data_IF_398259081514
#
_entry.id   IF_398259081514
#
_cell.length_a   1.000
_cell.length_b   1.000
_cell.length_c   1.000
_cell.angle_alpha   90.00
_cell.angle_beta   90.00
_cell.angle_gamma   90.00
#
_symmetry.space_group_name_H-M   'P 1'
#
loop_
_entity.id
_entity.type
_entity.pdbx_description
1 polymer ?
#
# COMPACT_ATOMS: atom_id res chain seq x y z
N UNK A 1 2.11 3.11 -19.87
CA UNK A 1 2.52 4.68 -19.00
C UNK A 1 2.30 4.83 -18.05
N UNK A 2 2.71 5.86 -17.14
CA UNK A 2 3.42 5.40 -15.79
C UNK A 2 1.99 5.79 -14.67
N UNK A 3 1.72 5.81 -13.56
CA UNK A 3 0.99 5.83 -12.90
C UNK A 3 0.82 7.61 -12.43
N UNK A 4 0.34 8.46 -13.24
CA UNK A 4 0.69 10.01 -12.97
C UNK A 4 -0.64 10.77 -13.50
N UNK A 5 -0.49 11.52 -12.83
CA UNK A 5 -1.52 12.62 -13.32
C UNK A 5 -1.12 14.27 -13.88
N UNK A 6 -1.22 14.59 -15.23
CA UNK A 6 -0.27 15.60 -15.95
C UNK A 6 -1.54 16.59 -15.80
N UNK A 7 -0.97 17.62 -15.30
CA UNK A 7 -1.80 18.48 -14.55
C UNK A 7 -2.00 19.79 -15.89
N UNK A 8 -1.27 19.59 -17.34
CA UNK A 8 -1.50 20.61 -18.00
C UNK A 8 -2.94 19.79 -19.19
N UNK A 9 -3.21 18.65 -18.45
CA UNK A 9 -4.56 18.18 -19.36
C UNK A 9 -5.98 18.47 -18.11
N UNK A 10 -7.05 18.18 -18.65
CA UNK A 10 -8.31 18.27 -17.81
C UNK A 10 -8.36 16.63 -16.70
N UNK A 11 -8.41 17.39 -15.82
CA UNK A 11 -8.67 16.41 -14.83
C UNK A 11 -9.64 14.91 -14.73
N UNK A 12 -10.38 15.34 -15.42
CA UNK A 12 -11.23 14.16 -15.15
C UNK A 12 -10.69 13.12 -16.09
N UNK A 13 -10.29 13.78 -17.15
CA UNK A 13 -9.89 12.83 -18.49
C UNK A 13 -8.41 12.15 -18.09
N UNK A 14 -7.65 12.92 -17.20
CA UNK A 14 -6.18 12.13 -16.56
C UNK A 14 -6.73 11.19 -15.46
N UNK A 15 -7.31 11.24 -14.74
CA UNK A 15 -7.86 10.41 -13.86
C UNK A 15 -8.45 9.12 -14.00
N UNK A 16 -9.64 9.20 -15.28
CA UNK A 16 -10.35 8.29 -15.85
C UNK A 16 -9.25 7.03 -16.72
N UNK A 17 -8.42 8.15 -17.13
CA UNK A 17 -6.98 7.46 -17.81
C UNK A 17 -6.44 6.41 -17.24
N UNK A 18 -5.77 7.57 -16.05
CA UNK A 18 -5.18 6.19 -14.88
C UNK A 18 -5.93 5.37 -14.26
N UNK A 19 -7.13 5.70 -13.88
CA UNK A 19 -7.65 4.37 -13.73
C UNK A 19 -8.47 3.01 -14.42
N UNK A 20 -8.54 3.74 -15.51
CA UNK A 20 -8.92 2.39 -16.99
C UNK A 20 -7.42 1.87 -16.75
N UNK A 21 -6.68 2.49 -16.94
CA UNK A 21 -5.29 1.42 -17.07
C UNK A 21 -4.93 0.97 -16.11
N UNK A 22 -5.16 0.74 -14.67
CA UNK A 22 -5.00 0.09 -13.85
C UNK A 22 -5.96 -0.62 -13.30
N UNK A 23 -6.80 -0.98 -13.88
CA UNK A 23 -8.20 -1.63 -13.65
C UNK A 23 -7.77 -2.72 -15.08
N UNK A 24 -7.48 -2.50 -16.56
CA UNK A 24 -6.78 -3.34 -17.77
C UNK A 24 -5.99 -3.95 -17.35
N UNK A 25 -4.58 -3.73 -16.74
CA UNK A 25 -3.54 -3.75 -15.99
C UNK A 25 -4.07 -5.02 -15.21
N UNK A 26 -4.84 -5.04 -14.42
CA UNK A 26 -5.25 -6.04 -13.06
C UNK A 26 -5.62 -7.04 -13.89
N UNK A 27 -6.76 -6.75 -14.93
CA UNK A 27 -7.28 -7.97 -15.68
C UNK A 27 -6.13 -8.44 -17.02
N UNK A 28 -5.49 -7.94 -17.22
CA UNK A 28 -4.55 -8.26 -17.99
C UNK A 28 -3.52 -9.44 -17.12
N UNK A 29 -2.70 -8.91 -16.32
CA UNK A 29 -1.86 -9.67 -15.25
C UNK A 29 -2.62 -11.06 -14.99
N UNK A 30 -4.16 -10.79 -14.49
CA UNK A 30 -4.53 -12.01 -14.03
C UNK A 30 -5.10 -13.01 -14.71
N UNK A 31 -5.37 -12.35 -16.24
CA UNK A 31 -5.63 -13.15 -17.36
C UNK A 31 -4.36 -13.98 -17.91
N UNK A 32 -3.06 -13.56 -18.24
CA UNK A 32 -1.90 -14.17 -18.96
C UNK A 32 -1.12 -14.79 -17.55
N UNK A 33 -1.02 -14.27 -16.48
CA UNK A 33 0.02 -15.03 -15.13
C UNK A 33 1.23 -14.57 -15.83
N UNK A 34 2.11 -13.74 -16.34
CA UNK A 34 3.63 -13.94 -17.17
C UNK A 34 4.45 -15.01 -15.76
N UNK A 35 4.27 -14.60 -14.48
CA UNK A 35 5.19 -14.75 -13.32
C UNK A 35 4.40 -15.87 -12.54
N UNK A 36 3.25 -15.99 -13.01
CA UNK A 36 1.85 -17.19 -12.21
C UNK A 36 1.28 -17.01 -11.79
N UNK A 37 0.27 -17.52 -11.24
CA UNK A 37 -1.01 -17.09 -10.68
C UNK A 37 -0.44 -15.98 -9.31
N UNK A 38 0.01 -16.11 -8.21
CA UNK A 38 0.69 -15.42 -7.13
C UNK A 38 1.63 -14.31 -7.28
N UNK A 39 1.91 -14.32 -7.90
CA UNK A 39 2.56 -12.71 -8.89
C UNK A 39 1.37 -12.21 -9.34
N UNK A 40 0.41 -12.76 -10.19
CA UNK A 40 -0.71 -12.15 -10.73
C UNK A 40 -1.54 -11.70 -10.18
N UNK A 41 -1.40 -12.08 -8.68
CA UNK A 41 -2.74 -11.67 -7.69
C UNK A 41 -1.74 -10.52 -7.01
N UNK A 42 -0.61 -11.01 -6.51
CA UNK A 42 0.35 -9.41 -6.28
C UNK A 42 0.14 -8.45 -6.84
N UNK A 43 0.40 -8.54 -8.02
CA UNK A 43 0.24 -7.02 -8.88
C UNK A 43 -0.86 -6.60 -9.35
N UNK A 44 -2.06 -7.45 -9.55
CA UNK A 44 -3.64 -7.07 -9.45
C UNK A 44 -3.62 -6.23 -7.79
N UNK A 45 -3.69 -6.80 -6.93
CA UNK A 45 -3.52 -6.44 -5.57
C UNK A 45 -2.90 -5.08 -5.37
N UNK A 46 -1.95 -4.80 -5.80
CA UNK A 46 -0.97 -3.13 -6.04
C UNK A 46 -1.78 -2.30 -7.00
N UNK A 47 -2.25 -2.61 -8.38
CA UNK A 47 -3.32 -1.81 -8.83
C UNK A 47 -4.41 -1.17 -7.87
N UNK A 48 -5.30 -2.21 -7.19
CA UNK A 48 -6.14 -1.81 -6.64
C UNK A 48 -5.61 -0.66 -5.30
N UNK A 49 -4.62 -1.41 -4.55
CA UNK A 49 -4.15 0.20 -3.77
C UNK A 49 -3.97 1.64 -4.55
N UNK A 50 -3.37 1.59 -5.93
CA UNK A 50 -2.99 2.61 -6.60
C UNK A 50 -4.56 3.09 -6.50
N UNK A 51 -5.56 2.64 -6.99
CA UNK A 51 -6.90 3.34 -7.47
C UNK A 51 -7.35 3.43 -6.58
N UNK A 52 -7.50 3.25 -5.30
CA UNK A 52 -8.00 3.45 -3.95
C UNK A 52 -7.50 4.26 -3.27
N UNK A 53 -6.07 5.10 -3.49
CA UNK A 53 -5.42 6.33 -3.01
C UNK A 53 -5.57 7.34 -4.24
N UNK A 54 -5.57 6.84 -5.56
CA UNK A 54 -5.87 8.07 -6.48
C UNK A 54 -7.42 8.70 -6.35
N UNK A 55 -8.13 7.77 -5.94
CA UNK A 55 -10.22 7.99 -5.45
C UNK A 55 -9.84 8.77 -3.99
N UNK A 56 -9.12 8.40 -2.93
CA UNK A 56 -8.50 9.34 -1.76
C UNK A 56 -8.08 10.76 -2.18
N UNK A 57 -7.19 10.76 -3.21
CA UNK A 57 -6.53 12.43 -3.08
C UNK A 57 -7.36 13.36 -4.24
N UNK A 58 -8.27 12.87 -5.13
CA UNK A 58 -9.54 13.75 -6.08
C UNK A 58 -10.89 13.41 -5.49
N UNK A 59 -11.38 12.49 -4.63
CA UNK A 59 -12.93 12.51 -4.58
C UNK A 59 -13.12 12.58 -3.06
N UNK A 60 -12.32 13.95 -2.47
CA UNK A 60 -12.89 14.45 -1.57
C UNK A 60 -14.65 14.75 -1.09
N UNK A 61 -14.66 15.48 -2.34
CA UNK A 61 -16.09 16.28 -2.28
C UNK A 61 -17.36 15.15 -3.44
N UNK A 62 -16.65 13.55 -3.99
CA UNK A 62 -17.93 12.79 -4.07
C UNK A 62 -17.73 11.68 -3.32
N UNK A 63 -18.41 11.45 -2.03
CA UNK A 63 -18.08 10.60 -0.97
C UNK A 63 -19.00 9.39 -1.76
N UNK A 64 -19.58 9.52 -2.17
CA UNK A 64 -20.27 8.22 -2.61
C UNK A 64 -20.30 7.35 -3.62
N UNK A 65 -19.39 7.94 -4.55
CA UNK A 65 -18.22 7.25 -5.96
C UNK A 65 -17.09 6.90 -4.99
N UNK A 66 -16.42 7.84 -4.60
CA UNK A 66 -15.82 6.71 -3.64
C UNK A 66 -15.92 5.72 -2.81
N UNK A 67 -16.80 5.72 -2.06
CA UNK A 67 -17.16 4.94 -1.15
C UNK A 67 -17.25 3.27 -1.63
N UNK A 68 -18.32 3.63 -2.89
CA UNK A 68 -18.57 2.45 -3.83
C UNK A 68 -17.61 1.40 -4.43
N UNK A 69 -17.08 2.27 -5.16
CA UNK A 69 -15.56 2.36 -5.99
C UNK A 69 -14.01 1.82 -4.79
N UNK A 70 -13.82 2.52 -3.63
CA UNK A 70 -13.09 1.95 -2.51
C UNK A 70 -14.16 0.31 -2.17
N UNK A 71 -14.97 0.19 -1.58
CA UNK A 71 -15.55 -1.23 -1.24
C UNK A 71 -15.52 -2.16 -2.36
N UNK A 72 -15.83 -2.08 -3.51
CA UNK A 72 -15.61 -2.85 -4.57
C UNK A 72 -13.66 -3.21 -4.87
N UNK A 73 -12.97 -2.32 -4.33
CA UNK A 73 -11.21 -2.82 -4.58
C UNK A 73 -11.21 -3.38 -3.71
N UNK A 74 -11.68 -3.32 -2.54
CA UNK A 74 -11.26 -3.56 -1.35
C UNK A 74 -11.72 -5.27 -1.23
N UNK A 75 -12.76 -5.71 -1.59
CA UNK A 75 -13.72 -6.77 -1.62
C UNK A 75 -12.85 -7.73 -2.79
N UNK A 76 -12.35 -6.81 -3.99
CA UNK A 76 -11.67 -7.82 -4.98
C UNK A 76 -9.94 -8.16 -4.13
N UNK A 77 -9.47 -7.51 -3.58
CA UNK A 77 -8.41 -7.36 -3.20
C UNK A 77 -8.61 -8.59 -1.71
N UNK A 78 -9.60 -8.82 -0.94
CA UNK A 78 -9.75 -9.49 0.19
C UNK A 78 -9.78 -10.73 -0.77
N UNK A 79 -10.83 -11.31 -2.24
CA UNK A 79 -11.08 -12.54 -1.93
C UNK A 79 -9.89 -13.40 -3.00
N UNK A 80 -8.95 -12.95 -3.07
CA UNK A 80 -7.99 -13.05 -3.30
C UNK A 80 -6.47 -13.11 -2.02
N UNK A 81 -6.63 -13.36 -1.07
CA UNK A 81 -5.55 -12.82 -0.51
C UNK A 81 -4.91 -14.01 0.48
N UNK A 82 -6.08 -15.37 0.37
CA UNK A 82 -5.22 -16.22 1.68
C UNK A 82 -4.20 -17.00 1.06
N UNK A 83 -3.90 -17.02 -0.14
CA UNK A 83 -2.75 -18.02 -0.33
C UNK A 83 -1.48 -16.61 -0.43
N UNK A 84 -1.83 -15.27 -0.72
CA UNK A 84 -0.60 -14.64 -0.99
C UNK A 84 -0.07 -13.97 0.59
N UNK A 85 -1.35 -14.04 1.65
CA UNK A 85 -1.06 -13.58 2.91
C UNK A 85 -0.09 -14.83 3.44
N UNK A 86 -0.69 -15.90 2.80
CA UNK A 86 0.86 -17.32 2.84
C UNK A 86 2.05 -17.22 2.84
N UNK A 87 2.19 -16.74 2.01
CA UNK A 87 3.23 -16.67 0.58
C UNK A 87 3.95 -15.46 1.66
N UNK A 88 3.49 -14.63 2.06
CA UNK A 88 4.24 -13.19 2.80
C UNK A 88 4.70 -13.74 3.69
N UNK A 89 4.03 -14.16 4.61
CA UNK A 89 5.05 -14.79 6.31
C UNK A 89 6.06 -15.52 5.64
N UNK A 90 6.22 -15.92 4.61
CA UNK A 90 7.71 -16.78 4.42
C UNK A 90 8.59 -15.46 3.96
N UNK A 91 8.68 -14.99 2.75
CA UNK A 91 9.20 -14.05 2.51
C UNK A 91 9.24 -12.90 4.32
N UNK A 92 8.49 -13.22 5.13
CA UNK A 92 8.82 -12.55 6.27
C UNK A 92 9.73 -13.41 6.94
N UNK A 93 9.90 -14.36 7.29
CA UNK A 93 11.04 -15.11 7.88
C UNK A 93 12.17 -15.48 6.84
N UNK A 94 11.92 -15.11 5.78
CA UNK A 94 13.33 -15.16 5.16
C UNK A 94 13.94 -13.18 5.32
N UNK A 95 13.62 -12.59 5.23
CA UNK A 95 13.92 -11.15 5.80
C UNK A 95 14.22 -10.99 7.31
N UNK A 96 13.65 -11.95 8.11
CA UNK A 96 13.75 -11.85 9.74
C UNK A 96 15.24 -12.89 9.89
N UNK A 97 15.33 -13.50 8.74
CA UNK A 97 16.84 -14.64 8.29
C UNK A 97 18.08 -14.16 8.71
N UNK A 98 18.03 -13.05 7.29
CA UNK A 98 19.35 -11.67 6.80
C UNK A 98 18.97 -11.27 8.51
N UNK A 99 18.65 -10.98 9.67
CA UNK A 99 19.14 -10.05 10.61
C UNK A 99 19.33 -10.94 11.80
N UNK A 100 19.38 -12.48 11.83
CA UNK A 100 19.46 -12.96 12.40
C UNK A 100 21.08 -12.76 13.68
N UNK A 101 21.55 -12.23 14.38
CA UNK A 101 22.47 -12.66 15.21
C UNK A 101 23.47 -14.00 15.70
N UNK A 102 22.83 -14.80 16.17
CA UNK A 102 23.53 -15.77 16.37
C UNK A 102 23.04 -17.42 15.54
N UNK A 103 23.86 -18.05 15.34
CA UNK A 103 23.51 -19.31 14.72
C UNK A 103 22.60 -20.07 15.02
N UNK A 104 22.36 -20.07 16.45
CA UNK A 104 20.49 -20.75 17.15
C UNK A 104 19.95 -19.74 16.43
N UNK A 105 19.79 -18.37 16.63
CA UNK A 105 18.40 -17.41 15.83
C UNK A 105 17.78 -18.16 14.15
N UNK A 106 19.36 -17.90 13.37
CA UNK A 106 19.63 -18.49 12.50
C UNK A 106 18.64 -19.81 11.93
N UNK A 107 19.10 -20.90 12.41
CA UNK A 107 18.32 -22.27 12.80
C UNK A 107 16.75 -22.05 13.23
N UNK A 108 16.27 -21.59 14.78
CA UNK A 108 15.05 -21.36 14.67
C UNK A 108 14.06 -20.56 13.31
N UNK A 109 14.62 -19.48 13.00
CA UNK A 109 13.73 -18.98 11.87
C UNK A 109 14.10 -19.67 10.50
N UNK A 110 14.95 -20.49 10.10
CA UNK A 110 14.93 -21.74 9.01
C UNK A 110 13.75 -22.64 9.59
N UNK A 111 13.64 -22.97 10.69
CA UNK A 111 12.94 -24.21 10.82
C UNK A 111 11.01 -23.42 11.03
N UNK A 112 11.32 -22.28 11.55
CA UNK A 112 9.54 -21.24 11.35
C UNK A 112 9.68 -20.90 10.05
N UNK A 113 10.20 -21.18 9.07
CA UNK A 113 9.86 -20.53 7.59
C UNK A 113 9.63 -21.95 6.66
N UNK A 114 10.37 -23.37 7.29
CA UNK A 114 10.33 -24.44 6.71
C UNK A 114 8.66 -25.09 7.16
N UNK A 115 8.09 -25.00 8.64
CA UNK A 115 7.01 -24.82 8.93
C UNK A 115 5.49 -24.04 8.30
N UNK A 116 5.92 -22.80 7.72
CA UNK A 116 5.01 -21.68 6.96
C UNK A 116 4.66 -22.27 5.24
N UNK A 117 6.11 -22.81 4.93
CA UNK A 117 5.95 -23.43 3.79
C UNK A 117 5.26 -24.83 3.72
N UNK A 118 5.01 -25.60 5.03
CA UNK A 118 4.05 -26.65 5.00
C UNK A 118 2.31 -26.17 4.86
N UNK A 119 2.47 -24.63 5.76
CA UNK A 119 1.17 -24.67 6.21
C UNK A 119 0.19 -23.82 4.57
N UNK A 120 1.22 -23.39 4.17
CA UNK A 120 0.97 -22.50 2.85
C UNK A 120 0.39 -23.93 1.96
N UNK A 121 0.92 -24.58 1.72
CA UNK A 121 0.95 -25.82 0.51
C UNK A 121 -0.82 -26.53 1.16
N UNK A 122 -0.64 -26.58 2.00
CA UNK A 122 -2.09 -27.22 2.91
C UNK A 122 -3.45 -26.32 2.38
N UNK A 123 -2.73 -24.64 2.69
CA UNK A 123 -3.98 -23.40 2.08
C UNK A 123 -3.68 -23.43 0.99
N UNK A 124 -3.13 -23.69 0.28
CA UNK A 124 -3.20 -24.22 -1.78
C UNK A 124 -3.91 -25.07 -2.04
N UNK A 125 -4.00 -26.41 -1.24
CA UNK A 125 -4.63 -27.38 -1.56
C UNK A 125 -6.02 -27.26 -1.20
N UNK A 126 -6.13 -26.85 0.04
CA UNK A 126 -7.84 -26.28 0.64
C UNK A 126 -8.81 -25.28 -0.41
N UNK A 127 -7.81 -24.34 -0.77
CA UNK A 127 -8.25 -23.55 -1.89
C UNK A 127 -8.79 -23.69 -2.79
N UNK A 128 -9.57 -24.84 -3.07
CA UNK A 128 -10.35 -25.55 -4.61
C UNK A 128 -11.43 -24.08 -5.41
N UNK A 129 -11.09 -23.23 -5.46
CA UNK A 129 -11.86 -22.37 -5.85
C UNK A 129 -11.54 -21.05 -6.30
N UNK A 130 -10.73 -20.84 -5.94
CA UNK A 130 -9.02 -19.91 -6.76
C UNK A 130 -9.60 -19.21 -8.47
N UNK A 131 -9.74 -20.04 -9.17
CA UNK A 131 -9.90 -19.96 -10.51
C UNK A 131 -11.52 -19.04 -10.27
N UNK A 132 -12.09 -19.89 -9.93
CA UNK A 132 -13.94 -18.77 -9.54
C UNK A 132 -13.61 -17.35 -9.46
N UNK A 133 -12.68 -17.58 -8.02
CA UNK A 133 -12.51 -15.97 -7.59
C UNK A 133 -11.61 -14.93 -8.40
N UNK A 134 -10.80 -15.64 -9.10
CA UNK A 134 -10.31 -14.82 -10.32
C UNK A 134 -11.05 -14.07 -11.20
N UNK A 135 -11.67 -15.18 -12.19
CA UNK A 135 -12.92 -14.59 -12.74
C UNK A 135 -13.58 -13.48 -12.37
N UNK A 136 -14.41 -13.89 -10.84
CA UNK A 136 -15.25 -12.67 -10.30
C UNK A 136 -14.39 -11.30 -10.50
N UNK A 137 -13.33 -11.67 -9.59
CA UNK A 137 -12.54 -10.09 -9.47
C UNK A 137 -12.09 -9.39 -11.38
N UNK A 138 -12.18 -10.21 -12.24
CA UNK A 138 -11.85 -9.84 -13.24
C UNK A 138 -13.39 -9.21 -14.18
N UNK A 139 -14.42 -9.67 -13.46
CA UNK A 139 -15.87 -8.99 -13.84
C UNK A 139 -15.94 -7.93 -12.81
N UNK A 140 -15.29 -7.52 -11.62
CA UNK A 140 -15.67 -6.53 -10.50
C UNK A 140 -14.26 -4.82 -11.36
N UNK A 141 -13.03 -5.62 -12.05
CA UNK A 141 -12.51 -4.61 -12.59
C UNK A 141 -13.19 -4.04 -13.97
N UNK A 142 -13.93 -4.71 -14.50
CA UNK A 142 -14.61 -4.13 -16.26
C UNK A 142 -15.90 -3.78 -15.32
N UNK A 143 -16.40 -4.10 -14.65
CA UNK A 143 -17.51 -2.83 -14.09
C UNK A 143 -17.02 -1.75 -13.20
N UNK A 144 -15.85 -2.10 -12.73
CA UNK A 144 -15.28 -0.90 -12.26
C UNK A 144 -14.41 -0.22 -13.54
N UNK A 145 -14.36 -0.28 -14.67
CA UNK A 145 -13.91 0.34 -15.63
C UNK A 145 -15.28 1.24 -16.12
N UNK A 146 -16.63 0.55 -16.69
CA UNK A 146 -17.70 1.22 -17.08
C UNK A 146 -18.32 2.49 -15.84
N UNK A 147 -18.28 2.12 -14.14
CA UNK A 147 -18.25 3.05 -13.53
C UNK A 147 -17.91 4.59 -13.89
N UNK A 148 -16.68 4.50 -14.25
CA UNK A 148 -15.76 5.48 -14.08
C UNK A 148 -16.60 6.55 -15.35
N UNK A 149 -17.54 5.98 -16.25
CA UNK A 149 -18.43 7.23 -16.76
C UNK A 149 -19.64 7.87 -15.95
N UNK A 150 -19.68 7.38 -15.06
CA UNK A 150 -20.47 8.25 -13.40
C UNK A 150 -19.65 9.58 -12.85
N UNK A 151 -17.90 8.99 -13.15
CA UNK A 151 -17.12 9.97 -12.18
C UNK A 151 -17.15 11.45 -12.79
N UNK A 152 -17.25 12.33 -11.69
CA UNK A 152 -17.59 13.69 -11.85
C UNK A 152 -16.87 14.37 -10.91
N UNK A 153 -15.53 15.25 -11.84
CA UNK A 153 -14.53 16.19 -11.69
C UNK A 153 -14.35 17.82 -12.36
N UNK A 154 -14.04 18.65 -10.96
CA UNK A 154 -13.79 20.18 -11.73
C UNK A 154 -13.20 19.87 -13.61
N UNK A 155 -14.09 20.50 -14.23
CA UNK A 155 -13.31 20.98 -15.25
C UNK A 155 -12.59 22.24 -15.34
N UNK A 156 -12.87 23.43 -14.58
CA UNK A 156 -12.07 24.35 -14.56
C UNK A 156 -10.37 24.25 -13.68
N UNK A 157 -9.37 24.48 -14.32
CA UNK A 157 -7.99 24.49 -13.57
C UNK A 157 -7.90 24.83 -12.09
N UNK A 158 -8.06 26.07 -11.83
CA UNK A 158 -8.20 26.30 -10.33
C UNK A 158 -9.56 25.77 -9.05
N UNK A 159 -10.32 25.28 -9.82
CA UNK A 159 -10.62 24.01 -9.28
C UNK A 159 -10.44 22.79 -8.84
N UNK A 160 -9.58 22.38 -10.09
CA UNK A 160 -8.80 20.99 -9.73
C UNK A 160 -7.63 21.10 -9.03
N UNK A 161 -7.17 22.41 -9.15
CA UNK A 161 -5.72 22.60 -8.36
C UNK A 161 -6.00 22.47 -7.06
N UNK A 162 -7.26 22.77 -6.69
CA UNK A 162 -7.98 23.05 -5.08
C UNK A 162 -8.21 21.76 -4.82
N UNK A 163 -8.81 21.02 -5.94
CA UNK A 163 -9.14 19.36 -5.38
C UNK A 163 -8.11 18.66 -4.67
N UNK A 164 -7.27 18.89 -6.04
CA UNK A 164 -5.60 18.17 -5.63
C UNK A 164 -5.05 18.65 -4.24
N UNK A 165 -4.83 19.77 -3.95
CA UNK A 165 -3.80 20.22 -3.01
C UNK A 165 -4.95 20.01 -1.68
N UNK A 166 -6.42 20.23 -1.35
CA UNK A 166 -7.20 19.74 -0.62
C UNK A 166 -6.59 18.22 0.07
N UNK A 167 -6.85 16.96 -1.12
CA UNK A 167 -6.68 15.73 -1.15
C UNK A 167 -5.47 15.16 -0.30
N UNK A 168 -4.72 16.06 -1.16
CA UNK A 168 -3.04 16.56 -0.73
C UNK A 168 -3.01 16.38 0.69
N UNK A 169 -3.59 17.58 1.29
CA UNK A 169 -3.27 18.37 2.76
C UNK A 169 -3.93 17.69 3.92
N UNK A 170 -4.97 16.48 3.49
CA UNK A 170 -5.71 15.39 4.01
C UNK A 170 -5.13 14.55 4.31
N UNK A 171 -4.34 14.07 3.35
CA UNK A 171 -3.20 12.88 3.84
C UNK A 171 -2.44 13.23 4.18
N UNK A 172 -1.51 14.34 4.24
CA UNK A 172 -0.85 14.91 4.94
C UNK A 172 -0.99 15.16 6.77
N UNK A 173 -2.08 15.50 6.47
CA UNK A 173 -3.12 15.73 7.93
C UNK A 173 -2.83 14.35 8.47
N UNK A 174 -3.79 13.43 8.16
CA UNK A 174 -3.72 11.80 8.36
C UNK A 174 -2.44 11.30 8.55
N UNK A 175 -1.08 11.47 8.29
CA UNK A 175 -0.30 11.00 8.22
C UNK A 175 0.85 11.46 9.37
N UNK A 176 0.83 13.18 9.57
CA UNK A 176 1.43 13.41 10.84
C UNK A 176 0.85 13.18 12.24
N UNK A 177 -0.93 12.29 12.10
CA UNK A 177 -1.20 12.44 12.98
C UNK A 177 -0.99 11.18 13.67
N UNK A 178 -1.02 9.91 12.71
CA UNK A 178 -0.63 8.71 12.99
C UNK A 178 0.92 9.00 13.19
N UNK A 179 1.92 9.98 13.02
CA UNK A 179 2.93 9.74 13.41
C UNK A 179 3.05 10.17 15.12
N UNK A 180 2.27 11.30 15.54
CA UNK A 180 2.14 11.00 17.26
C UNK A 180 1.97 10.15 17.46
N UNK A 181 0.57 9.47 17.05
CA UNK A 181 -0.18 8.38 18.24
C UNK A 181 0.83 7.42 17.69
N UNK A 182 1.47 7.33 16.97
CA UNK A 182 2.61 6.14 17.21
C UNK A 182 3.91 6.61 17.65
N UNK A 183 4.73 7.56 18.68
CA UNK A 183 5.36 8.23 19.61
C UNK A 183 5.04 7.96 20.50
N UNK A 184 3.52 7.94 20.86
CA UNK A 184 3.27 7.91 22.62
C UNK A 184 3.07 6.56 22.76
N UNK A 185 2.08 5.92 21.99
CA UNK A 185 2.13 4.46 22.86
C UNK A 185 2.28 2.95 22.15
N UNK A 186 2.51 3.08 21.03
CA UNK A 186 3.56 2.59 20.29
C UNK A 186 3.16 0.71 20.03
N UNK A 187 1.85 0.63 20.05
CA UNK A 187 1.06 -0.44 19.87
C UNK A 187 1.09 -0.52 18.18
N UNK A 188 1.24 -1.76 18.12
CA UNK A 188 0.98 -2.47 16.71
C UNK A 188 -0.08 -2.07 15.63
N UNK A 189 -1.55 -1.29 16.57
CA UNK A 189 -2.34 -0.17 15.15
C UNK A 189 -2.32 0.99 15.18
N UNK A 190 -1.28 1.43 15.79
CA UNK A 190 -0.64 2.69 15.18
C UNK A 190 0.43 3.00 14.28
N UNK A 191 0.93 1.53 14.49
CA UNK A 191 2.10 1.46 13.29
C UNK A 191 1.31 1.07 11.71
N UNK A 192 0.39 0.25 12.09
CA UNK A 192 -0.68 -0.19 10.98
C UNK A 192 -1.11 1.03 9.80
N UNK A 193 -1.42 2.51 10.95
CA UNK A 193 -2.23 3.25 10.30
C UNK A 193 -1.35 4.50 9.74
N UNK A 194 0.18 4.52 11.00
CA UNK A 194 0.89 5.39 9.70
C UNK A 194 1.64 4.62 8.78
N UNK A 195 1.52 3.33 8.57
CA UNK A 195 1.95 2.22 7.27
C UNK A 195 0.81 3.39 6.18
N UNK A 196 -0.03 2.85 6.20
CA UNK A 196 -1.22 3.36 5.01
C UNK A 196 -1.18 4.16 4.99
N UNK A 197 -0.69 5.39 6.12
CA UNK A 197 -0.82 6.81 5.43
C UNK A 197 0.86 7.27 4.70
N UNK A 198 1.85 6.81 5.51
CA UNK A 198 3.08 6.87 4.23
C UNK A 198 3.05 5.97 3.08
N UNK A 199 2.28 4.80 2.77
CA UNK A 199 1.94 4.26 1.51
C UNK A 199 1.07 5.11 0.71
N UNK A 200 0.16 6.10 1.22
CA UNK A 200 -0.81 7.09 0.78
C UNK A 200 0.16 8.09 0.42
N UNK A 201 0.72 8.48 0.76
CA UNK A 201 1.88 9.72 0.35
C UNK A 201 2.68 9.53 -0.31
N UNK A 202 3.43 8.06 -0.48
CA UNK A 202 4.80 7.94 -1.37
C UNK A 202 3.79 7.74 -2.68
N UNK A 203 2.36 7.28 -2.75
CA UNK A 203 1.32 7.47 -4.16
C UNK A 203 1.32 8.75 -4.48
N UNK A 204 0.97 9.51 -4.05
CA UNK A 204 1.03 10.62 -4.39
C UNK A 204 2.01 11.35 -5.04
N UNK A 205 3.04 11.25 -4.40
CA UNK A 205 4.24 11.48 -4.58
C UNK A 205 4.24 10.90 -6.59
N UNK A 206 4.11 9.79 -6.46
CA UNK A 206 4.27 9.21 -7.65
C UNK A 206 2.90 9.86 -9.28
N UNK A 207 2.12 10.02 -8.30
CA UNK A 207 0.92 10.64 -9.40
C UNK A 207 1.42 11.76 -9.54
N UNK A 208 1.60 13.05 -8.85
CA UNK A 208 2.15 14.42 -9.08
C UNK A 208 4.04 14.40 -9.34
N UNK A 209 4.40 13.36 -9.96
CA UNK A 209 5.72 13.30 -10.09
C UNK A 209 6.31 14.74 -11.00
N UNK A 210 4.84 14.98 -11.98
CA UNK A 210 5.60 15.59 -12.84
C UNK A 210 5.40 17.13 -12.38
N UNK A 211 4.67 17.47 -11.84
CA UNK A 211 4.30 19.02 -11.17
C UNK A 211 5.59 19.45 -10.61
N UNK A 212 6.67 18.47 -10.10
CA UNK A 212 7.95 19.53 -9.41
C UNK A 212 9.09 17.78 -9.68
N UNK A 213 9.86 17.82 -10.72
CA UNK A 213 10.15 16.26 -10.73
C UNK A 213 11.07 15.77 -9.86
N UNK A 214 12.12 16.95 -9.87
CA UNK A 214 13.51 16.97 -8.57
C UNK A 214 13.35 16.94 -7.46
N UNK A 215 12.45 17.47 -6.64
CA UNK A 215 12.04 17.52 -5.73
C UNK A 215 11.29 16.32 -5.00
N UNK A 216 10.18 16.16 -5.93
CA UNK A 216 9.47 15.21 -5.77
C UNK A 216 10.12 13.34 -5.88
N UNK A 217 11.25 13.42 -6.48
CA UNK A 217 11.88 11.79 -6.44
C UNK A 217 12.70 12.26 -5.59
N UNK A 218 13.16 13.11 -4.58
CA UNK A 218 14.17 13.08 -3.30
C UNK A 218 12.59 12.44 -2.17
N UNK A 219 11.96 13.58 -2.49
CA UNK A 219 11.18 12.90 -1.16
C UNK A 219 10.38 11.46 -1.50
N UNK A 220 10.38 11.30 -2.87
CA UNK A 220 9.51 10.06 -3.17
C UNK A 220 10.38 8.58 -2.59
N UNK A 221 11.80 9.11 -2.98
CA UNK A 221 12.68 7.99 -2.02
C UNK A 221 12.89 7.69 -0.88
N UNK A 222 13.00 8.73 0.07
CA UNK A 222 12.58 8.72 1.55
C UNK A 222 11.17 7.79 1.92
N UNK A 223 10.12 8.65 1.28
CA UNK A 223 8.89 8.04 1.55
C UNK A 223 8.77 6.61 1.24
N UNK A 224 9.34 6.32 -0.16
CA UNK A 224 9.52 4.86 -0.40
C UNK A 224 10.47 4.19 0.56
N UNK A 225 11.54 4.39 1.23
CA UNK A 225 12.33 3.54 2.02
C UNK A 225 11.39 3.66 3.75
N UNK A 226 11.06 4.69 3.89
CA UNK A 226 9.71 4.49 5.38
C UNK A 226 8.50 3.34 4.65
N UNK A 227 7.87 3.49 4.00
CA UNK A 227 7.22 2.59 3.63
C UNK A 227 7.48 0.90 3.41
N UNK A 228 9.11 0.94 3.32
CA UNK A 228 9.49 -0.51 3.37
C UNK A 228 9.82 -0.92 4.55
N UNK A 229 10.67 0.06 5.52
CA UNK A 229 10.65 -0.46 6.96
C UNK A 229 9.43 -0.88 7.50
N UNK A 230 8.08 0.09 8.08
CA UNK A 230 6.72 -0.01 8.30
C UNK A 230 5.85 -1.57 7.58
N UNK A 231 6.63 -1.85 5.57
CA UNK A 231 6.00 -2.94 5.67
C UNK A 231 6.42 -4.14 6.61
N UNK A 232 7.67 -4.30 6.23
CA UNK A 232 8.97 -5.12 7.47
C UNK A 232 8.13 -5.13 8.62
N UNK A 233 8.05 -4.08 9.38
CA UNK A 233 7.45 -4.19 11.05
C UNK A 233 5.88 -4.58 10.62
N UNK A 234 4.93 -3.97 9.75
CA UNK A 234 3.66 -4.87 9.85
C UNK A 234 3.90 -6.35 9.29
N UNK A 235 4.49 -6.98 8.69
CA UNK A 235 4.64 -8.56 8.60
C UNK A 235 4.87 -9.10 9.50
N UNK A 236 6.12 -8.34 10.30
CA UNK A 236 6.20 -8.91 11.71
C UNK A 236 4.84 -9.06 13.01
N UNK A 237 4.09 -8.05 12.66
CA UNK A 237 2.99 -8.09 13.39
C UNK A 237 1.97 -9.24 12.85
N UNK A 238 2.15 -9.47 11.37
CA UNK A 238 1.06 -10.56 10.98
C UNK A 238 1.78 -12.01 11.63
N UNK A 239 3.26 -12.14 11.62
CA UNK A 239 3.42 -13.09 11.96
C UNK A 239 3.67 -13.35 13.66
N UNK A 240 3.69 -12.28 14.29
CA UNK A 240 3.30 -12.63 16.26
C UNK A 240 1.86 -13.03 16.06
N UNK A 241 0.86 -12.50 15.30
CA UNK A 241 -0.32 -12.23 15.35
C UNK A 241 -1.05 -14.47 15.24
N UNK A 242 -0.32 -14.67 14.04
CA UNK A 242 0.19 -16.36 13.40
C UNK A 242 0.49 -16.99 14.92
N UNK A 243 1.76 -16.71 15.25
CA UNK A 243 2.30 -17.41 16.59
C UNK A 243 1.75 -17.24 17.78
N UNK A 244 0.29 -16.70 18.59
CA UNK A 244 -0.32 -16.02 19.37
C UNK A 244 -1.87 -17.36 18.86
N UNK A 245 -1.98 -17.23 17.43
CA UNK A 245 -3.27 -18.02 17.61
C UNK A 245 -2.87 -19.40 17.05
N UNK A 246 -2.11 -19.65 16.49
CA UNK A 246 -1.50 -21.15 16.36
C UNK A 246 -0.04 -21.47 16.67
N UNK A 247 -0.14 -21.48 17.74
CA UNK A 247 1.37 -21.56 18.51
C UNK A 247 1.69 -23.13 17.95
N UNK A 248 1.18 -24.04 17.90
CA UNK A 248 1.56 -25.43 17.34
C UNK A 248 2.18 -25.67 16.33
N UNK A 249 2.04 -24.82 15.03
CA UNK A 249 2.42 -24.39 13.88
C UNK A 249 4.23 -24.76 14.16
N UNK A 250 4.45 -24.41 15.35
CA UNK A 250 5.64 -23.84 15.35
C UNK A 250 6.89 -24.40 16.11
N UNK A 251 6.23 -25.60 16.88
CA UNK A 251 6.82 -26.58 17.63
C UNK A 251 6.54 -26.26 18.99
N UNK A 252 7.73 -26.35 19.89
CA UNK A 252 7.42 -26.26 21.55
C UNK A 252 7.24 -24.77 21.48
N UNK A 253 6.45 -25.18 22.83
CA UNK A 253 6.93 -23.57 23.92
C UNK A 253 8.40 -22.63 24.04
N UNK A 254 9.44 -23.50 24.21
CA UNK A 254 10.32 -23.02 24.26
C UNK A 254 11.24 -22.86 22.66
N UNK A 255 10.80 -23.41 21.71
CA UNK A 255 11.16 -22.64 20.47
C UNK A 255 10.23 -21.26 19.88
N UNK A 256 8.56 -21.21 20.28
CA UNK A 256 7.74 -20.41 19.88
C UNK A 256 8.26 -19.02 20.54
N UNK A 257 8.73 -19.44 21.87
CA UNK A 257 9.43 -18.02 22.57
C UNK A 257 10.60 -17.63 22.25
N UNK A 258 11.37 -17.98 21.91
CA UNK A 258 12.64 -17.32 21.59
C UNK A 258 12.41 -17.16 20.05
N UNK A 259 12.03 -17.30 19.17
CA UNK A 259 10.87 -16.89 17.39
C UNK A 259 10.41 -15.53 18.14
N UNK A 260 9.54 -15.39 18.96
CA UNK A 260 8.91 -14.41 19.28
C UNK A 260 9.63 -13.37 20.10
N UNK A 261 11.24 -13.57 20.92
CA UNK A 261 11.78 -12.77 20.94
C UNK A 261 12.65 -11.82 19.82
N UNK A 262 13.26 -13.11 19.00
CA UNK A 262 13.76 -12.52 17.99
C UNK A 262 13.17 -11.97 16.81
N UNK A 263 11.52 -11.81 16.83
CA UNK A 263 10.53 -10.71 16.13
C UNK A 263 10.22 -9.65 17.09
N UNK A 264 10.12 -9.43 18.36
CA UNK A 264 10.20 -8.71 19.17
C UNK A 264 11.25 -7.41 18.83
N UNK A 265 12.73 -7.83 19.01
CA UNK A 265 13.90 -7.66 18.43
C UNK A 265 13.62 -6.24 17.41
N UNK A 266 13.40 -7.29 16.58
CA UNK A 266 13.55 -6.75 15.37
C UNK A 266 12.66 -5.72 14.89
N UNK A 267 11.49 -6.21 15.43
CA UNK A 267 10.12 -4.77 15.49
C UNK A 267 10.76 -3.52 16.12
N UNK A 268 11.17 -3.33 17.12
CA UNK A 268 11.92 -2.37 17.61
C UNK A 268 12.80 -1.55 16.87
N UNK A 269 13.80 -2.20 16.48
CA UNK A 269 14.62 -1.87 15.57
C UNK A 269 13.95 -0.86 14.42
N UNK A 270 12.92 -1.59 13.80
CA UNK A 270 12.15 -1.08 12.38
C UNK A 270 11.30 -0.02 12.82
N UNK A 271 10.77 -0.10 14.23
CA UNK A 271 10.00 1.20 14.60
C UNK A 271 10.68 2.60 15.16
N UNK A 272 11.91 1.97 15.49
CA UNK A 272 12.56 3.25 16.27
C UNK A 272 13.11 3.99 14.73
N UNK A 273 13.95 3.04 13.78
CA UNK A 273 14.35 3.64 12.23
C UNK A 273 13.15 4.07 11.13
N UNK A 274 11.86 3.43 11.66
CA UNK A 274 10.82 4.21 10.82
C UNK A 274 10.01 5.78 11.36
N UNK A 275 10.24 5.65 12.75
CA UNK A 275 9.91 7.00 13.20
C UNK A 275 10.74 8.28 12.86
N UNK A 276 12.08 7.71 13.07
CA UNK A 276 13.22 8.94 12.84
C UNK A 276 12.98 9.07 11.40
N UNK A 277 12.77 8.18 10.45
CA UNK A 277 12.79 8.22 9.08
C UNK A 277 11.37 9.61 8.72
N UNK A 278 10.10 8.94 9.31
CA UNK A 278 8.77 9.47 9.54
C UNK A 278 8.75 11.25 9.66
N UNK A 279 9.83 11.20 10.65
CA UNK A 279 9.36 12.89 11.28
C UNK A 279 10.28 13.59 10.47
N UNK A 280 11.30 13.08 9.77
CA UNK A 280 11.68 13.81 7.89
C UNK A 280 11.14 13.56 6.96
N UNK A 281 10.60 13.01 6.81
CA UNK A 281 9.32 12.59 5.64
C UNK A 281 8.25 13.63 5.40
N UNK A 282 7.90 13.38 7.03
CA UNK A 282 6.57 14.47 7.41
C UNK A 282 6.68 15.87 8.26
N UNK A 283 8.10 16.62 7.35
CA UNK A 283 8.52 17.73 8.56
C UNK A 283 7.92 18.82 8.03
N UNK A 284 7.34 18.65 6.80
CA UNK A 284 6.91 20.13 5.93
C UNK A 284 4.96 20.04 6.53
N UNK A 285 4.49 21.20 6.89
CA UNK A 285 3.01 21.58 7.49
C UNK A 285 3.00 21.01 6.10
N UNK A 286 1.30 20.49 6.43
CA UNK A 286 0.14 19.88 5.35
C UNK A 286 -0.02 21.40 4.53
N UNK A 287 -0.14 22.34 5.15
CA UNK A 287 -0.87 23.58 4.56
C UNK A 287 0.16 24.16 3.48
N UNK A 288 1.47 24.05 3.96
CA UNK A 288 2.77 24.21 3.12
C UNK A 288 2.59 23.50 1.75
N UNK A 289 2.88 22.43 2.26
CA UNK A 289 3.18 21.69 0.74
C UNK A 289 1.49 21.48 0.12
N UNK A 290 0.52 21.53 0.47
CA UNK A 290 -0.66 21.88 -0.34
C UNK A 290 -0.83 23.38 -0.99
N UNK A 291 -0.22 24.44 -0.35
CA UNK A 291 0.22 25.59 -0.89
C UNK A 291 0.76 25.14 -2.46
N UNK A 292 2.29 24.90 -2.33
CA UNK A 292 2.70 24.34 -3.07
C UNK A 292 1.80 23.79 -4.47
N UNK A 293 1.25 22.76 -4.05
CA UNK A 293 1.04 22.07 -4.95
C UNK A 293 0.00 22.16 -5.73
N UNK A 294 -0.76 23.42 -5.62
CA UNK A 294 -1.73 24.16 -5.85
C UNK A 294 -1.50 25.75 -6.63
N UNK A 295 -0.18 26.23 -6.22
CA UNK A 295 0.63 27.07 -7.06
C UNK A 295 1.15 26.24 -8.28
N UNK A 296 1.92 25.13 -7.77
CA UNK A 296 2.58 24.33 -9.57
C UNK A 296 1.68 24.07 -10.23
N UNK A 297 0.66 23.49 -9.66
CA UNK A 297 -0.88 22.82 -10.51
C UNK A 297 -1.42 24.46 -11.66
N UNK A 298 -1.47 25.59 -11.45
CA UNK A 298 -1.73 26.58 -11.78
C UNK A 298 -1.35 27.23 -12.65
N UNK A 299 0.39 27.04 -12.33
CA UNK A 299 1.54 27.33 -13.03
C UNK A 299 1.44 26.71 -14.72
N UNK A 300 1.60 25.10 -14.39
CA UNK A 300 1.71 24.17 -15.84
C UNK A 300 0.06 24.29 -16.25
N UNK A 301 -1.15 24.38 -15.83
CA UNK A 301 -2.39 24.58 -16.73
C UNK A 301 -2.33 25.56 -17.02
N UNK A 302 -1.26 27.39 -16.89
CA UNK A 302 -1.37 28.04 -17.18
C UNK A 302 -0.72 28.75 -18.47
N UNK A 303 0.19 27.26 -18.54
CA UNK A 303 1.63 27.51 -19.85
C UNK A 303 0.95 27.18 -20.79
N UNK A 304 -0.54 27.14 -21.29
CA UNK A 304 -1.21 26.58 -22.19
C UNK A 304 -2.16 28.11 -23.29
N UNK A 305 -1.74 29.19 -22.77
CA UNK A 305 -2.01 30.37 -23.32
C UNK A 305 -1.09 31.28 -24.43
#
# INVERSE_FOLDING_TARGET
MPYRIRPDRPLLGEVRSVARRELERAIETLETRPEGLHEAIHAARKNFKRLRNLYRLVLTNDKDFRRTENARLRNAGRSLSHIRDATALIETAEHLAEHALTGDEAETVAAAREMLALRRDEIAEAEGDLQAKVTSVIEECRAGIDALAALSLPSKPNHAARLVAKGWRKGLEEARSALEISKGEGHGEAFHDLRKAAQAYWMNLLLLLDLWPSAFEAKRQDAKRLVDLLGHEHDLTVLTTLLDHEPDVFGNAEGVSFLLAIIIRRQQELRRDALALADRVFADTAKDEAAIIEALWMRYAGDRR
#
